data_IF_922593500493
#
_entry.id   IF_922593500493
#
_cell.length_a   1.000
_cell.length_b   1.000
_cell.length_c   1.000
_cell.angle_alpha   90.00
_cell.angle_beta   90.00
_cell.angle_gamma   90.00
#
_symmetry.space_group_name_H-M   'P 1'
#
loop_
_entity.id
_entity.type
_entity.pdbx_description
1 polymer ?
#
# COMPACT_ATOMS: atom_id res chain seq x y z
N UNK A 1 20.72 -31.42 53.28
CA UNK A 1 20.55 -31.26 54.30
C UNK A 1 20.01 -29.54 54.29
N UNK A 2 18.72 -29.60 54.16
CA UNK A 2 17.18 -29.19 55.14
C UNK A 2 17.40 -27.57 55.07
N UNK A 3 16.14 -27.15 55.06
CA UNK A 3 15.03 -27.39 55.20
C UNK A 3 14.32 -26.09 54.94
N UNK A 4 12.70 -26.39 54.12
CA UNK A 4 11.46 -25.81 54.17
C UNK A 4 10.92 -24.52 54.66
N UNK A 5 10.44 -23.50 54.68
CA UNK A 5 9.24 -23.36 55.26
C UNK A 5 8.76 -22.30 54.24
N UNK A 6 7.79 -22.38 54.23
CA UNK A 6 6.19 -21.84 54.30
C UNK A 6 5.90 -20.35 54.81
N UNK A 7 5.41 -19.72 53.84
CA UNK A 7 4.62 -18.45 54.42
C UNK A 7 3.21 -18.37 54.11
N UNK A 8 2.01 -18.02 54.98
CA UNK A 8 0.84 -18.25 55.26
C UNK A 8 -0.01 -17.12 54.71
N UNK A 9 -1.12 -17.42 54.82
CA UNK A 9 -2.76 -16.83 54.06
C UNK A 9 -2.76 -15.25 55.15
N UNK A 10 -3.44 -14.44 54.12
CA UNK A 10 -4.16 -13.61 55.36
C UNK A 10 -5.37 -12.79 54.08
N UNK A 11 -6.79 -13.94 54.85
CA UNK A 11 -7.96 -13.28 54.29
C UNK A 11 -7.96 -11.82 55.04
N UNK A 12 -8.73 -10.89 53.93
CA UNK A 12 -9.19 -10.14 54.35
C UNK A 12 -10.89 -9.34 53.49
N UNK A 13 -11.93 -10.40 54.27
CA UNK A 13 -13.24 -9.77 53.71
C UNK A 13 -14.16 -8.59 54.38
N UNK A 14 -14.67 -8.09 53.04
CA UNK A 14 -15.10 -6.82 53.36
C UNK A 14 -16.77 -6.87 53.00
N UNK A 15 -17.45 -7.37 53.35
CA UNK A 15 -19.38 -7.07 52.99
C UNK A 15 -19.55 -5.70 52.97
N UNK A 16 -20.69 -5.27 52.73
CA UNK A 16 -21.60 -4.50 52.42
C UNK A 16 -21.26 -3.72 50.91
N UNK A 17 -22.71 -3.22 50.33
CA UNK A 17 -23.87 -3.45 50.88
C UNK A 17 -25.06 -2.58 49.73
N UNK A 18 -25.86 -3.91 49.80
CA UNK A 18 -26.90 -3.15 48.71
C UNK A 18 -27.40 -2.36 48.52
N UNK A 19 -27.99 -1.13 48.07
CA UNK A 19 -29.16 -0.40 47.74
C UNK A 19 -29.89 -0.80 46.77
N UNK A 20 -30.87 -1.14 46.77
CA UNK A 20 -32.21 -0.97 45.61
C UNK A 20 -33.37 0.29 45.98
N UNK A 21 -33.17 0.93 44.82
CA UNK A 21 -34.25 2.03 44.78
C UNK A 21 -35.83 1.65 44.20
N UNK A 22 -36.75 1.52 44.75
CA UNK A 22 -37.78 1.27 44.05
C UNK A 22 -38.87 2.81 43.93
N UNK A 23 -39.11 2.39 42.31
CA UNK A 23 -40.46 3.24 42.19
C UNK A 23 -40.45 4.88 42.42
N UNK A 24 -41.70 5.50 41.68
CA UNK A 24 -43.02 5.09 40.81
C UNK A 24 -43.43 4.90 39.19
N UNK A 25 -44.24 3.94 39.36
CA UNK A 25 -45.74 3.85 38.14
C UNK A 25 -46.10 5.52 38.41
N UNK A 26 -46.68 6.10 37.10
CA UNK A 26 -47.08 7.03 36.96
C UNK A 26 -48.20 6.02 36.02
N UNK A 27 -49.41 6.10 35.75
CA UNK A 27 -50.84 5.94 34.98
C UNK A 27 -50.76 7.47 34.29
N UNK A 28 -51.27 6.75 32.69
CA UNK A 28 -52.23 8.09 32.04
C UNK A 28 -52.75 6.73 30.35
N UNK A 29 -54.13 6.21 31.10
CA UNK A 29 -54.63 6.14 30.11
C UNK A 29 -55.16 7.02 29.09
N UNK A 30 -54.89 6.99 27.71
CA UNK A 30 -56.29 7.62 26.77
C UNK A 30 -56.28 6.12 25.55
N UNK A 31 -57.50 5.50 25.92
CA UNK A 31 -58.02 5.08 25.05
C UNK A 31 -59.04 6.18 24.06
N UNK A 32 -58.85 6.09 22.44
CA UNK A 32 -59.58 6.86 22.03
C UNK A 32 -59.93 5.36 20.92
N UNK A 33 -61.25 5.18 20.82
CA UNK A 33 -61.95 3.98 20.02
C UNK A 33 -61.89 4.59 18.56
N UNK A 34 -62.55 3.76 17.58
CA UNK A 34 -63.50 3.85 16.47
C UNK A 34 -63.09 4.17 15.14
N UNK A 35 -63.10 3.69 14.22
CA UNK A 35 -64.21 2.36 13.93
C UNK A 35 -63.41 1.94 12.11
N UNK A 36 -63.73 0.88 11.88
CA UNK A 36 -64.13 -0.07 10.63
C UNK A 36 -64.66 0.41 10.03
N UNK A 37 -65.40 1.65 8.97
CA UNK A 37 -66.32 1.31 7.79
C UNK A 37 -65.75 1.34 6.51
N UNK A 38 -66.54 0.12 5.94
CA UNK A 38 -66.28 -0.69 4.69
C UNK A 38 -67.48 -0.02 3.71
N UNK A 39 -66.67 0.55 2.78
CA UNK A 39 -67.51 0.52 1.48
C UNK A 39 -67.18 0.53 0.24
N UNK A 40 -67.54 -0.34 -0.33
CA UNK A 40 -67.12 -0.79 -1.14
C UNK A 40 -67.28 0.09 -3.03
N UNK A 41 -66.28 0.91 -3.78
CA UNK A 41 -67.04 0.51 -5.10
C UNK A 41 -65.91 1.06 -6.24
N UNK A 42 -65.68 -0.24 -7.35
CA UNK A 42 -65.26 -0.10 -8.80
C UNK A 42 -63.74 0.27 -9.31
N UNK A 43 -63.10 -0.64 -9.66
CA UNK A 43 -61.96 -0.96 -10.71
C UNK A 43 -62.44 0.00 -11.56
N UNK A 44 -61.79 1.02 -11.89
CA UNK A 44 -61.16 1.99 -13.20
C UNK A 44 -59.84 2.07 -13.64
N UNK A 45 -59.22 1.17 -14.05
CA UNK A 45 -57.85 0.58 -14.98
C UNK A 45 -58.26 0.89 -16.13
N UNK A 46 -57.87 2.42 -16.16
CA UNK A 46 -57.18 2.97 -18.06
C UNK A 46 -55.59 2.36 -18.16
N UNK A 47 -55.42 1.72 -19.19
CA UNK A 47 -54.57 1.25 -19.77
C UNK A 47 -53.63 2.20 -20.21
N UNK A 48 -52.48 2.63 -19.90
CA UNK A 48 -51.60 3.99 -20.63
C UNK A 48 -50.74 3.17 -22.30
N UNK A 49 -51.02 3.93 -22.93
CA UNK A 49 -50.34 2.61 -24.57
C UNK A 49 -49.14 2.85 -24.50
N UNK A 50 -48.31 2.17 -24.79
CA UNK A 50 -46.56 2.14 -24.31
C UNK A 50 -46.11 3.00 -25.58
N UNK A 51 -44.95 4.14 -25.41
CA UNK A 51 -44.42 5.25 -25.84
C UNK A 51 -43.08 4.59 -27.03
N UNK A 52 -43.42 5.17 -28.32
CA UNK A 52 -42.22 4.81 -29.27
C UNK A 52 -40.91 4.72 -28.93
N UNK A 53 -40.27 3.63 -29.42
CA UNK A 53 -38.59 3.85 -29.06
C UNK A 53 -38.09 5.46 -29.73
N UNK A 54 -37.17 5.59 -29.27
CA UNK A 54 -36.23 7.07 -30.20
C UNK A 54 -35.26 5.86 -30.78
N UNK A 55 -35.08 6.65 -32.34
CA UNK A 55 -34.28 5.61 -33.35
C UNK A 55 -32.95 6.16 -33.15
N UNK A 56 -31.83 5.00 -33.55
CA UNK A 56 -30.52 5.13 -33.27
C UNK A 56 -29.69 6.67 -33.89
N UNK A 57 -28.57 7.24 -33.18
CA UNK A 57 -27.46 7.97 -33.62
C UNK A 57 -26.43 7.75 -34.19
N UNK A 58 -25.44 8.00 -34.95
CA UNK A 58 -24.42 7.49 -35.35
C UNK A 58 -22.97 7.77 -34.35
N UNK A 59 -22.05 7.37 -34.57
CA UNK A 59 -20.87 7.23 -34.26
C UNK A 59 -20.08 8.70 -34.39
N UNK A 60 -19.19 9.00 -32.80
CA UNK A 60 -18.21 9.49 -33.14
C UNK A 60 -17.19 8.76 -32.41
N UNK A 61 -15.85 8.11 -32.48
CA UNK A 61 -14.78 7.45 -31.68
C UNK A 61 -14.21 8.42 -31.22
N UNK A 62 -14.36 7.77 -29.53
CA UNK A 62 -13.34 8.68 -28.66
C UNK A 62 -11.73 7.85 -28.98
N UNK A 63 -10.87 8.52 -28.59
CA UNK A 63 -9.82 8.08 -28.43
C UNK A 63 -9.60 7.34 -26.87
N UNK A 64 -9.24 6.00 -27.13
CA UNK A 64 -8.77 4.60 -26.23
C UNK A 64 -7.55 5.20 -25.74
N UNK A 65 -7.48 5.92 -24.41
CA UNK A 65 -6.64 6.18 -23.58
C UNK A 65 -5.83 4.43 -23.08
N UNK A 66 -5.13 3.93 -23.88
CA UNK A 66 -4.21 3.39 -23.11
C UNK A 66 -3.89 3.77 -21.52
N UNK A 67 -4.52 3.08 -20.02
CA UNK A 67 -4.16 3.59 -19.30
C UNK A 67 -2.75 3.40 -18.92
N UNK A 68 -1.68 3.95 -19.14
CA UNK A 68 -0.40 4.09 -18.62
C UNK A 68 -0.94 4.78 -17.13
N UNK A 69 0.11 3.93 -16.21
CA UNK A 69 0.22 4.60 -14.77
C UNK A 69 0.29 5.89 -15.01
N UNK A 70 -0.41 6.63 -15.05
CA UNK A 70 -0.47 8.44 -14.48
C UNK A 70 0.59 8.43 -13.40
N UNK A 71 2.16 8.90 -13.79
CA UNK A 71 2.96 9.44 -12.18
C UNK A 71 2.71 10.79 -12.42
N UNK A 72 2.16 11.54 -11.29
CA UNK A 72 2.46 12.59 -11.16
C UNK A 72 4.07 13.39 -10.54
N UNK A 73 4.41 13.97 -11.41
CA UNK A 73 5.69 14.68 -11.03
C UNK A 73 6.11 16.30 -10.36
N UNK A 74 6.79 15.78 -9.15
CA UNK A 74 7.38 16.66 -8.29
C UNK A 74 8.37 17.54 -8.51
N UNK A 75 8.55 18.35 -9.04
CA UNK A 75 9.44 19.30 -9.05
C UNK A 75 9.16 20.75 -7.97
N UNK A 76 10.66 20.67 -6.96
CA UNK A 76 10.71 21.62 -6.06
C UNK A 76 11.16 23.37 -6.74
N UNK A 77 9.68 23.87 -7.15
CA UNK A 77 10.61 25.29 -7.45
C UNK A 77 11.68 26.25 -6.52
N UNK A 78 12.88 26.03 -7.08
CA UNK A 78 13.80 26.42 -6.11
C UNK A 78 13.50 28.02 -5.64
N UNK A 79 12.77 28.75 -5.81
CA UNK A 79 12.33 29.94 -5.51
C UNK A 79 10.93 30.45 -4.50
N UNK A 80 10.60 29.08 -4.21
CA UNK A 80 9.93 29.49 -2.90
C UNK A 80 9.18 28.38 -2.18
N UNK A 81 9.88 27.53 -2.39
CA UNK A 81 10.48 26.88 -0.97
C UNK A 81 8.52 25.81 -0.90
N UNK A 82 7.74 26.07 -1.53
CA UNK A 82 6.62 25.45 -1.76
C UNK A 82 6.24 24.21 -3.22
N UNK A 83 5.87 23.32 -2.67
CA UNK A 83 6.01 22.14 -3.56
C UNK A 83 4.55 22.14 -4.53
N UNK A 84 4.61 22.41 -5.81
CA UNK A 84 4.04 22.44 -6.70
C UNK A 84 3.61 21.26 -7.63
N UNK A 85 2.42 20.96 -7.21
CA UNK A 85 2.12 19.11 -8.28
C UNK A 85 2.19 19.65 -9.67
N UNK A 86 3.37 19.92 -10.70
CA UNK A 86 3.11 19.41 -12.47
C UNK A 86 2.42 18.29 -13.01
N UNK A 87 1.44 18.29 -13.37
CA UNK A 87 0.66 17.31 -14.84
C UNK A 87 1.72 16.92 -15.71
N UNK A 88 2.76 17.97 -15.75
CA UNK A 88 3.21 17.70 -17.02
C UNK A 88 4.96 17.49 -16.98
N UNK A 89 5.38 16.88 -17.49
CA UNK A 89 7.00 16.48 -16.94
C UNK A 89 8.12 17.48 -17.84
N UNK A 90 8.88 17.57 -17.24
CA UNK A 90 10.17 18.48 -16.88
C UNK A 90 10.89 18.69 -18.60
N UNK A 91 11.12 19.65 -19.46
CA UNK A 91 11.33 19.74 -19.96
C UNK A 91 12.24 19.67 -19.86
N UNK A 92 13.29 19.31 -19.56
CA UNK A 92 14.74 18.46 -19.61
C UNK A 92 14.71 16.98 -19.66
N UNK A 93 13.35 16.29 -18.92
CA UNK A 93 13.26 14.99 -19.24
C UNK A 93 13.18 14.68 -20.86
N UNK A 94 12.00 15.88 -21.29
CA UNK A 94 11.20 15.82 -22.83
C UNK A 94 12.86 15.62 -23.47
N UNK A 95 13.57 15.94 -23.24
CA UNK A 95 14.75 17.00 -24.12
C UNK A 95 15.82 15.22 -24.10
N UNK A 96 15.75 14.31 -23.01
CA UNK A 96 16.61 13.39 -22.58
C UNK A 96 15.76 12.35 -23.66
N UNK A 97 14.53 12.57 -23.45
CA UNK A 97 13.88 11.15 -23.81
C UNK A 97 13.68 11.25 -25.98
N UNK A 98 13.98 12.76 -26.27
CA UNK A 98 13.76 12.77 -27.43
C UNK A 98 15.39 12.69 -27.98
N UNK A 99 16.76 12.64 -27.05
CA UNK A 99 17.53 12.37 -27.50
C UNK A 99 18.28 10.78 -27.41
N UNK A 100 17.39 10.09 -27.15
CA UNK A 100 17.93 8.62 -26.73
C UNK A 100 16.79 7.78 -28.16
N UNK A 101 15.85 8.52 -28.80
CA UNK A 101 15.51 8.37 -29.57
C UNK A 101 15.97 8.53 -30.95
N UNK A 102 16.59 9.35 -30.79
CA UNK A 102 17.35 9.85 -32.23
C UNK A 102 19.07 8.81 -32.10
N UNK A 103 19.61 8.44 -31.39
CA UNK A 103 20.30 7.72 -30.55
C UNK A 103 20.29 6.21 -31.46
N UNK A 104 18.80 5.52 -31.49
CA UNK A 104 18.53 4.23 -31.66
C UNK A 104 18.24 4.31 -33.30
N UNK A 105 18.11 5.31 -34.32
CA UNK A 105 17.63 5.49 -35.99
C UNK A 105 19.07 5.08 -36.86
N UNK A 106 20.02 4.66 -36.16
CA UNK A 106 20.89 4.81 -37.37
C UNK A 106 21.56 3.26 -37.88
N UNK A 107 21.40 2.23 -37.09
CA UNK A 107 21.46 0.71 -37.20
C UNK A 107 20.71 -0.13 -37.34
N UNK A 108 19.55 0.00 -38.84
CA UNK A 108 19.70 -1.42 -39.46
C UNK A 108 18.40 -0.90 -40.79
N UNK A 109 19.29 -1.02 -42.09
CA UNK A 109 19.05 -1.33 -43.44
C UNK A 109 19.57 -2.50 -43.70
N UNK A 110 19.42 -3.61 -44.24
CA UNK A 110 18.58 -3.84 -45.35
C UNK A 110 18.50 -5.62 -45.31
N UNK A 111 17.43 -5.72 -46.67
CA UNK A 111 16.81 -7.22 -46.63
C UNK A 111 15.88 -7.82 -45.93
N UNK A 112 14.61 -8.39 -46.66
CA UNK A 112 14.15 -8.19 -47.65
C UNK A 112 13.25 -9.69 -48.36
N UNK A 113 11.73 -9.40 -48.30
CA UNK A 113 11.08 -10.20 -49.40
C UNK A 113 9.37 -10.15 -48.69
N UNK A 114 8.82 -9.93 -49.69
CA UNK A 114 7.20 -9.28 -49.80
C UNK A 114 5.97 -10.47 -49.11
N UNK A 115 5.41 -10.17 -48.38
CA UNK A 115 3.75 -10.65 -48.15
C UNK A 115 3.16 -9.38 -48.09
N UNK A 116 1.80 -9.81 -48.78
CA UNK A 116 0.66 -8.37 -49.08
C UNK A 116 0.05 -8.40 -47.72
N UNK A 117 -0.03 -7.97 -47.22
CA UNK A 117 -0.55 -7.29 -45.37
C UNK A 117 -1.86 -6.89 -46.51
N UNK A 118 -3.12 -7.56 -45.86
CA UNK A 118 -4.39 -7.74 -46.31
C UNK A 118 -4.52 -6.22 -44.73
N UNK A 119 -5.53 -5.03 -44.34
CA UNK A 119 -5.62 -4.30 -43.63
C UNK A 119 -6.31 -5.67 -42.21
N UNK A 120 -5.75 -5.23 -40.83
CA UNK A 120 -6.54 -6.25 -40.19
C UNK A 120 -7.64 -5.27 -39.70
N UNK A 121 -8.85 -5.67 -39.81
CA UNK A 121 -10.29 -4.91 -39.05
C UNK A 121 -9.94 -5.51 -37.61
N UNK A 122 -10.07 -4.71 -36.83
CA UNK A 122 -10.23 -4.80 -35.16
C UNK A 122 -11.07 -5.86 -35.05
N UNK A 123 -10.27 -6.91 -34.88
CA UNK A 123 -11.56 -8.25 -34.35
C UNK A 123 -12.36 -7.48 -32.93
N UNK A 124 -13.67 -7.33 -33.13
CA UNK A 124 -14.54 -7.33 -32.35
C UNK A 124 -14.03 -8.79 -30.85
N UNK A 125 -14.59 -8.14 -29.50
CA UNK A 125 -13.98 -9.24 -28.68
C UNK A 125 -14.79 -10.76 -29.25
N UNK A 126 -14.07 -11.75 -29.09
CA UNK A 126 -15.26 -13.25 -29.11
C UNK A 126 -16.63 -13.04 -28.08
N UNK A 127 -17.67 -13.03 -28.93
CA UNK A 127 -18.83 -13.15 -28.27
C UNK A 127 -18.73 -15.30 -27.65
N UNK A 128 -18.04 -15.65 -26.48
CA UNK A 128 -18.41 -16.49 -25.78
C UNK A 128 -19.74 -17.13 -25.28
N UNK A 129 -20.07 -18.36 -26.19
CA UNK A 129 -21.16 -18.50 -26.02
C UNK A 129 -21.68 -18.99 -24.09
N UNK A 130 -22.88 -18.90 -23.77
CA UNK A 130 -23.44 -18.45 -22.30
C UNK A 130 -22.82 -20.08 -21.35
N UNK A 131 -22.70 -21.20 -22.19
CA UNK A 131 -21.65 -22.26 -21.78
C UNK A 131 -20.19 -21.87 -21.54
N UNK A 132 -19.37 -21.26 -22.38
CA UNK A 132 -18.13 -20.77 -22.21
C UNK A 132 -17.93 -19.92 -21.14
N UNK A 133 -18.80 -18.66 -20.97
CA UNK A 133 -18.96 -17.70 -19.97
C UNK A 133 -18.84 -18.44 -18.55
N UNK A 134 -19.90 -19.37 -18.47
CA UNK A 134 -20.02 -20.01 -16.90
C UNK A 134 -19.27 -20.73 -16.70
N UNK A 135 -18.44 -21.67 -17.69
CA UNK A 135 -17.52 -22.62 -17.77
C UNK A 135 -16.16 -21.52 -16.91
N UNK A 136 -15.78 -20.46 -18.08
CA UNK A 136 -15.06 -19.29 -17.25
C UNK A 136 -15.12 -19.09 -16.18
N UNK A 137 -16.50 -18.28 -15.96
CA UNK A 137 -16.29 -17.65 -14.80
C UNK A 137 -16.49 -18.68 -13.87
N UNK A 138 -16.45 -20.13 -13.38
CA UNK A 138 -16.44 -20.86 -12.39
C UNK A 138 -15.02 -21.11 -12.23
N UNK A 139 -14.10 -21.37 -13.11
CA UNK A 139 -12.77 -21.70 -13.52
C UNK A 139 -11.85 -20.57 -13.01
N UNK A 140 -11.83 -19.10 -13.35
CA UNK A 140 -11.04 -18.36 -13.24
C UNK A 140 -11.98 -17.28 -12.15
N UNK A 141 -12.56 -18.02 -10.96
CA UNK A 141 -12.69 -16.94 -9.77
C UNK A 141 -11.13 -17.01 -9.04
N UNK A 142 -11.20 -15.51 -8.29
CA UNK A 142 -10.67 -15.88 -7.69
C UNK A 142 -10.61 -16.15 -6.01
N UNK A 143 -9.54 -17.04 -5.79
CA UNK A 143 -10.30 -18.14 -4.62
C UNK A 143 -9.90 -17.41 -3.47
N UNK A 144 -11.25 -18.06 -2.85
CA UNK A 144 -11.47 -17.44 -1.23
C UNK A 144 -10.22 -17.11 -0.75
N UNK A 145 -10.42 -15.56 0.26
CA UNK A 145 -9.34 -14.84 0.60
C UNK A 145 -9.57 -14.91 1.86
N UNK A 146 -8.79 -14.98 2.69
CA UNK A 146 -9.18 -14.62 4.19
C UNK A 146 -9.47 -13.23 4.69
N UNK A 147 -10.41 -13.48 5.39
CA UNK A 147 -11.09 -12.45 5.51
C UNK A 147 -10.06 -11.28 6.54
N UNK A 148 -9.08 -11.23 6.85
CA UNK A 148 -8.52 -10.13 7.44
C UNK A 148 -7.58 -9.68 6.25
N UNK A 149 -6.88 -10.36 5.14
CA UNK A 149 -7.07 -9.82 3.85
C UNK A 149 -7.82 -9.31 3.24
N UNK A 150 -9.05 -9.50 3.09
CA UNK A 150 -10.36 -8.49 2.34
C UNK A 150 -10.70 -7.20 2.74
N UNK A 151 -10.16 -7.27 4.34
CA UNK A 151 -10.74 -6.16 5.07
C UNK A 151 -9.50 -5.34 4.79
N UNK A 152 -8.22 -5.70 5.36
CA UNK A 152 -7.04 -4.67 4.76
C UNK A 152 -6.64 -4.04 3.49
N UNK A 153 -7.22 -4.99 2.20
CA UNK A 153 -7.35 -4.24 0.91
C UNK A 153 -8.27 -3.68 0.81
N UNK A 154 -9.33 -3.97 1.27
CA UNK A 154 -10.88 -2.42 1.81
C UNK A 154 -10.37 -1.33 2.34
N UNK A 155 -9.04 -1.32 3.06
CA UNK A 155 -8.70 -0.25 3.74
C UNK A 155 -8.88 -0.04 5.09
N UNK A 156 -9.72 -0.96 5.48
CA UNK A 156 -10.78 -0.93 7.09
C UNK A 156 -9.27 -0.77 7.66
N UNK A 157 -8.64 -1.34 7.81
CA UNK A 157 -7.23 -1.81 9.05
C UNK A 157 -5.97 -2.35 8.74
N UNK A 158 -4.94 -2.10 9.22
CA UNK A 158 -3.84 -3.63 8.61
C UNK A 158 -4.59 -4.49 9.35
N UNK A 159 -3.75 -5.43 8.42
CA UNK A 159 -3.97 -6.86 8.87
C UNK A 159 -4.15 -7.29 9.75
N UNK A 160 -3.07 -7.22 10.79
CA UNK A 160 -3.41 -7.74 12.14
C UNK A 160 -4.18 -6.89 13.42
N UNK A 161 -4.74 -5.74 12.74
CA UNK A 161 -5.75 -4.47 12.97
C UNK A 161 -6.90 -5.19 12.90
N UNK A 162 -7.28 -5.83 11.53
CA UNK A 162 -8.16 -6.22 11.09
C UNK A 162 -8.32 -7.61 12.45
N UNK A 163 -7.57 -8.43 12.09
CA UNK A 163 -7.59 -9.94 13.23
C UNK A 163 -7.97 -9.69 14.29
N UNK A 164 -7.45 -8.52 14.95
CA UNK A 164 -7.92 -7.72 16.63
C UNK A 164 -9.83 -7.67 16.14
N UNK A 165 -9.99 -6.46 14.85
CA UNK A 165 -11.51 -6.85 14.82
C UNK A 165 -12.44 -7.67 14.96
N UNK A 166 -11.79 -8.76 13.98
CA UNK A 166 -12.25 -10.17 13.58
C UNK A 166 -12.91 -10.69 15.18
N UNK A 167 -11.67 -10.56 15.70
CA UNK A 167 -11.31 -11.68 17.51
C UNK A 167 -12.96 -10.43 18.42
N UNK A 168 -12.84 -9.00 18.20
CA UNK A 168 -13.51 -8.51 18.91
C UNK A 168 -15.25 -8.71 18.70
N UNK A 169 -15.88 -9.20 17.11
CA UNK A 169 -16.88 -9.78 16.88
C UNK A 169 -17.26 -8.17 16.43
N UNK A 170 -16.47 -7.29 15.94
CA UNK A 170 -17.02 -6.75 15.33
C UNK A 170 -16.88 -6.22 13.58
N UNK A 171 -16.97 -8.05 13.09
CA UNK A 171 -17.21 -8.24 11.68
C UNK A 171 -18.33 -9.12 11.54
N UNK A 172 -18.90 -9.35 10.67
CA UNK A 172 -20.11 -10.22 9.92
C UNK A 172 -19.81 -10.17 8.95
N UNK A 173 -20.07 -11.68 8.11
CA UNK A 173 -20.17 -12.28 7.43
C UNK A 173 -21.51 -12.75 7.01
N UNK A 174 -22.23 -12.74 5.66
CA UNK A 174 -23.26 -12.77 5.51
C UNK A 174 -24.39 -13.25 6.51
N UNK A 175 -24.49 -11.90 7.39
CA UNK A 175 -25.30 -12.04 8.76
C UNK A 175 -24.84 -12.61 9.91
N UNK A 176 -23.84 -13.62 10.00
CA UNK A 176 -22.94 -14.17 11.12
C UNK A 176 -21.98 -13.53 11.67
N UNK A 177 -21.78 -13.39 12.94
CA UNK A 177 -20.70 -12.33 13.94
C UNK A 177 -19.45 -13.66 13.59
N UNK A 178 -18.20 -13.07 12.60
CA UNK A 178 -16.82 -14.30 12.52
C UNK A 178 -16.65 -13.88 13.43
N UNK A 179 -16.16 -14.70 14.26
CA UNK A 179 -14.70 -14.52 15.69
C UNK A 179 -13.29 -15.07 14.83
N UNK A 180 -13.56 -15.88 14.14
CA UNK A 180 -12.48 -16.84 13.47
C UNK A 180 -11.30 -15.69 12.56
N UNK A 181 -10.32 -14.97 12.87
CA UNK A 181 -9.52 -14.89 11.48
C UNK A 181 -8.90 -15.17 10.33
N UNK A 182 -8.87 -16.83 10.59
CA UNK A 182 -8.76 -17.62 8.72
C UNK A 182 -9.60 -17.66 8.10
N UNK A 183 -11.20 -17.45 8.74
CA UNK A 183 -12.36 -17.46 7.77
C UNK A 183 -11.51 -17.00 6.46
N UNK A 184 -12.41 -18.00 5.60
CA UNK A 184 -12.21 -17.54 4.12
C UNK A 184 -13.44 -16.97 3.35
N UNK A 185 -13.15 -15.76 2.62
CA UNK A 185 -14.60 -15.30 2.80
C UNK A 185 -14.34 -14.86 0.80
N UNK A 186 -15.34 -14.58 -0.30
CA UNK A 186 -15.40 -14.47 -1.61
C UNK A 186 -15.94 -13.03 -1.48
N UNK A 187 -15.38 -12.19 -1.91
CA UNK A 187 -15.32 -10.72 -1.43
C UNK A 187 -16.56 -10.12 -2.78
N UNK A 188 -16.47 -11.03 -3.97
CA UNK A 188 -17.42 -10.67 -4.90
C UNK A 188 -19.06 -11.40 -4.78
N UNK A 189 -19.48 -12.32 -3.64
CA UNK A 189 -20.47 -12.71 -3.22
C UNK A 189 -20.49 -12.15 -2.07
N UNK A 190 -20.10 -12.32 -0.88
CA UNK A 190 -19.82 -12.74 0.71
C UNK A 190 -20.42 -10.93 0.91
N UNK A 191 -21.18 -11.06 1.77
CA UNK A 191 -21.62 -9.83 2.24
C UNK A 191 -20.64 -9.01 3.72
N UNK A 192 -19.52 -8.45 3.39
CA UNK A 192 -19.48 -8.28 5.18
C UNK A 192 -19.79 -7.09 5.61
N UNK A 193 -19.94 -6.88 7.15
CA UNK A 193 -20.49 -5.46 7.80
C UNK A 193 -18.92 -5.21 8.57
N UNK A 194 -18.44 -4.19 8.88
CA UNK A 194 -17.65 -3.83 10.26
C UNK A 194 -18.02 -2.84 10.68
N UNK A 195 -17.99 -3.36 12.15
CA UNK A 195 -19.26 -2.34 12.63
C UNK A 195 -20.24 -1.90 12.54
N UNK A 196 -21.30 -2.45 12.13
CA UNK A 196 -22.72 -2.17 11.42
C UNK A 196 -22.49 -1.59 10.02
N UNK A 197 -21.10 -0.97 9.61
CA UNK A 197 -20.78 -0.29 8.53
C UNK A 197 -20.78 -1.65 7.57
N UNK A 198 -21.61 -1.53 6.08
CA UNK A 198 -21.30 -2.33 4.86
C UNK A 198 -20.17 -2.26 4.21
N UNK A 199 -19.07 -3.15 4.32
CA UNK A 199 -17.74 -2.84 3.39
C UNK A 199 -18.23 -2.90 1.94
N UNK A 200 -17.40 -1.86 1.28
CA UNK A 200 -17.81 -1.38 0.15
C UNK A 200 -17.42 -2.58 -0.67
N UNK A 201 -18.01 -2.97 -1.86
CA UNK A 201 -17.71 -3.98 -3.15
C UNK A 201 -16.10 -3.35 -3.71
N UNK A 202 -16.10 -2.16 -4.50
CA UNK A 202 -15.08 -1.73 -4.99
C UNK A 202 -13.97 -1.20 -4.07
N UNK A 203 -12.92 -1.83 -4.50
CA UNK A 203 -11.56 -1.70 -3.65
C UNK A 203 -11.01 -0.73 -3.77
N UNK A 204 -9.86 -0.04 -3.08
CA UNK A 204 -9.37 1.43 -3.25
C UNK A 204 -8.31 1.07 -4.49
N UNK A 205 -8.29 1.72 -5.19
CA UNK A 205 -7.14 1.86 -6.62
C UNK A 205 -5.86 1.56 -5.94
N UNK A 206 -4.88 0.76 -6.63
CA UNK A 206 -3.75 0.67 -6.45
C UNK A 206 -2.87 1.82 -6.41
N UNK A 207 -1.80 2.15 -5.76
CA UNK A 207 -1.18 3.68 -5.91
C UNK A 207 -0.04 3.02 -5.28
N UNK A 208 1.27 3.94 -5.73
CA UNK A 208 2.85 3.49 -5.20
C UNK A 208 3.43 5.28 -5.52
N UNK A 209 4.13 4.87 -4.16
CA UNK A 209 4.81 6.41 -4.19
C UNK A 209 6.36 5.77 -4.13
N UNK A 210 7.37 6.24 -4.80
CA UNK A 210 8.66 6.55 -4.24
C UNK A 210 9.48 8.09 -3.08
N UNK A 211 9.50 7.59 -2.18
CA UNK A 211 9.61 8.68 -0.96
C UNK A 211 11.07 8.54 -0.89
N UNK A 212 11.89 9.80 -1.09
CA UNK A 212 13.01 10.25 -0.12
C UNK A 212 12.41 10.20 0.96
N UNK A 213 13.06 9.33 2.13
CA UNK A 213 12.62 9.87 3.97
C UNK A 213 13.71 10.35 4.53
N UNK A 214 13.04 11.28 5.22
CA UNK A 214 13.96 11.92 5.80
C UNK A 214 14.38 11.21 7.01
N UNK A 215 15.69 11.96 7.95
CA UNK A 215 16.05 11.95 8.87
C UNK A 215 14.87 11.90 10.11
N UNK A 216 14.99 11.15 10.88
CA UNK A 216 14.17 11.67 12.58
C UNK A 216 12.34 10.74 11.95
N UNK A 217 12.38 9.93 10.96
CA UNK A 217 10.95 9.45 10.71
C UNK A 217 10.95 8.39 10.86
N UNK A 218 9.40 7.95 11.12
CA UNK A 218 9.83 6.33 11.71
C UNK A 218 8.79 5.57 10.44
N UNK A 219 9.01 4.40 9.77
CA UNK A 219 8.34 3.33 8.75
C UNK A 219 6.99 2.63 9.00
N UNK A 220 6.69 2.71 10.20
CA UNK A 220 5.22 2.43 10.70
C UNK A 220 4.32 3.51 10.72
N UNK A 221 3.05 3.22 10.97
CA UNK A 221 2.14 4.21 11.10
C UNK A 221 1.83 4.16 12.34
N UNK A 222 2.64 5.95 12.71
CA UNK A 222 3.36 6.40 13.89
C UNK A 222 2.48 6.66 15.25
N UNK A 223 2.59 6.67 16.28
CA UNK A 223 1.65 7.49 17.31
C UNK A 223 1.58 8.64 17.38
N UNK A 224 1.10 9.67 17.93
CA UNK A 224 0.85 10.96 18.08
C UNK A 224 1.80 11.83 17.49
N UNK A 225 3.08 10.93 18.35
CA UNK A 225 4.07 12.28 18.94
C UNK A 225 5.34 11.64 18.07
N UNK A 226 5.53 10.88 17.16
CA UNK A 226 6.54 9.89 16.25
C UNK A 226 5.78 10.70 14.61
N UNK A 227 6.53 11.42 13.72
CA UNK A 227 7.15 11.63 13.18
C UNK A 227 6.89 10.28 12.04
N UNK A 228 5.89 9.93 10.99
CA UNK A 228 6.02 8.84 10.40
C UNK A 228 5.71 9.17 8.99
N UNK A 229 7.03 8.43 8.23
CA UNK A 229 6.72 8.33 6.63
C UNK A 229 5.67 8.61 5.50
N UNK A 230 4.47 8.07 6.31
CA UNK A 230 3.66 7.90 5.71
C UNK A 230 2.66 9.50 5.95
N UNK A 231 2.76 10.38 7.34
CA UNK A 231 2.69 11.73 7.28
C UNK A 231 2.86 12.34 6.09
N UNK A 232 3.96 12.47 5.60
CA UNK A 232 4.60 13.31 4.41
C UNK A 232 3.59 12.93 3.55
N UNK A 233 2.57 12.47 3.26
CA UNK A 233 2.19 12.06 2.24
C UNK A 233 0.51 12.34 2.80
N UNK A 234 -0.20 13.18 3.95
CA UNK A 234 -1.11 13.22 4.79
C UNK A 234 -1.87 14.41 3.90
N UNK A 235 -1.10 15.65 2.77
CA UNK A 235 -1.51 16.58 2.29
C UNK A 235 -2.60 15.95 0.53
N UNK A 236 -1.46 14.81 0.22
CA UNK A 236 -2.31 14.37 -0.75
C UNK A 236 -2.94 12.83 -0.18
N UNK A 237 -3.98 12.36 0.45
CA UNK A 237 -4.23 11.96 1.60
C UNK A 237 -5.57 13.09 1.60
N UNK A 238 -5.34 13.96 1.90
CA UNK A 238 -6.56 15.24 2.19
C UNK A 238 -7.45 15.39 1.23
N UNK A 239 -6.76 15.51 -0.02
CA UNK A 239 -6.95 15.94 -0.70
C UNK A 239 -7.40 15.11 -2.34
N UNK A 240 -7.13 13.35 -1.62
CA UNK A 240 -7.81 11.98 -2.19
C UNK A 240 -9.19 12.66 -3.00
N UNK A 241 -10.36 12.83 -1.73
CA UNK A 241 -11.59 12.17 -2.01
C UNK A 241 -11.99 13.43 -3.32
N UNK A 242 -11.40 14.54 -2.81
CA UNK A 242 -11.62 15.82 -3.86
C UNK A 242 -11.05 15.31 -5.71
N UNK A 243 -9.79 14.44 -5.80
CA UNK A 243 -9.70 14.29 -6.83
C UNK A 243 -10.04 12.71 -7.63
N UNK A 244 -10.98 11.61 -6.48
CA UNK A 244 -11.06 10.69 -7.03
C UNK A 244 -12.66 10.67 -6.36
N UNK A 245 -13.11 11.29 -6.80
CA UNK A 245 -15.02 11.45 -6.25
C UNK A 245 -15.85 9.88 -6.82
N UNK A 246 -16.12 9.30 -5.50
CA UNK A 246 -16.65 8.15 -5.03
C UNK A 246 -15.79 6.90 -5.59
N UNK A 247 -14.44 7.19 -5.00
CA UNK A 247 -13.57 6.11 -4.61
C UNK A 247 -13.22 5.77 -3.01
N UNK A 248 -13.29 4.66 -3.12
CA UNK A 248 -12.65 4.41 -1.23
C UNK A 248 -11.15 5.32 -1.12
N UNK A 249 -11.12 5.58 -0.09
CA UNK A 249 -9.20 6.12 0.20
C UNK A 249 -8.30 4.53 0.84
N UNK A 250 -7.33 5.11 -0.27
CA UNK A 250 -6.85 3.69 -0.10
C UNK A 250 -6.00 4.17 1.37
N UNK A 251 -5.27 2.89 2.00
CA UNK A 251 -4.30 2.98 2.90
C UNK A 251 -3.10 2.23 3.04
N UNK A 252 -2.31 3.35 3.03
CA UNK A 252 -0.62 3.25 2.58
C UNK A 252 -0.31 2.67 3.69
N UNK A 253 1.12 2.10 3.62
CA UNK A 253 1.98 1.44 4.12
C UNK A 253 3.20 1.73 3.42
N UNK A 254 4.43 1.51 4.34
CA UNK A 254 5.78 0.91 3.80
C UNK A 254 5.90 -0.53 2.85
N UNK A 255 7.14 -0.47 1.96
CA UNK A 255 7.30 -1.39 2.22
C UNK A 255 8.61 -1.65 2.15
N UNK A 256 8.71 -2.31 3.19
CA UNK A 256 10.18 -2.37 4.09
C UNK A 256 10.02 -1.41 4.93
N UNK A 257 11.31 -1.37 5.56
CA UNK A 257 11.38 -0.12 6.69
C UNK A 257 13.47 0.46 6.70
N UNK A 258 13.28 1.47 6.76
CA UNK A 258 14.62 1.91 6.90
C UNK A 258 14.35 2.96 8.58
N UNK A 259 15.97 2.61 9.16
CA UNK A 259 15.97 2.93 10.97
C UNK A 259 15.62 4.53 10.72
N UNK A 260 15.42 5.13 12.10
CA UNK A 260 14.60 6.55 12.22
C UNK A 260 15.92 7.55 11.85
N UNK A 261 17.50 7.28 11.70
CA UNK A 261 18.34 7.62 11.33
C UNK A 261 19.02 7.55 9.51
N UNK A 262 18.36 7.03 9.64
CA UNK A 262 18.34 6.05 7.66
C UNK A 262 17.69 6.81 6.84
N UNK A 263 18.24 7.75 5.83
CA UNK A 263 17.72 8.20 4.85
C UNK A 263 17.28 7.95 3.44
N UNK A 264 16.67 8.09 2.37
CA UNK A 264 16.81 7.85 1.12
C UNK A 264 15.19 6.89 0.89
N UNK A 265 15.55 5.90 -0.15
CA UNK A 265 14.86 5.09 -1.21
C UNK A 265 13.95 4.67 -0.03
N UNK A 266 12.61 4.85 0.18
CA UNK A 266 11.69 3.79 0.84
C UNK A 266 10.53 4.00 -0.32
N UNK A 267 9.33 2.64 -0.77
CA UNK A 267 8.75 2.79 -1.58
C UNK A 267 7.36 2.65 -0.18
N UNK A 268 6.10 3.46 -0.92
CA UNK A 268 4.64 3.54 -0.11
C UNK A 268 3.78 3.00 -1.06
N UNK A 269 2.82 2.06 -0.65
CA UNK A 269 1.74 1.48 -1.41
C UNK A 269 0.90 1.52 -0.24
N UNK A 270 -0.49 0.74 -0.91
CA UNK A 270 -1.31 0.02 -0.45
C UNK A 270 -1.64 -1.56 -1.19
N UNK A 271 -0.77 -1.82 -1.82
CA UNK A 271 -0.96 -3.10 -2.64
C UNK A 271 0.18 -4.13 -1.84
N UNK A 272 -0.51 -4.80 -0.84
CA UNK A 272 0.15 -5.95 -0.56
C UNK A 272 0.79 -7.29 -0.89
N UNK A 273 0.43 -7.58 -2.42
CA UNK A 273 0.88 -8.24 -3.03
C UNK A 273 2.43 -8.10 -3.01
N UNK A 274 2.44 -6.92 -4.53
CA UNK A 274 3.66 -5.68 -4.85
C UNK A 274 4.67 -5.65 -3.32
N UNK A 275 4.12 -5.12 -2.27
CA UNK A 275 5.13 -5.23 -1.10
C UNK A 275 5.65 -6.13 -0.75
N UNK A 276 4.89 -7.72 -0.64
CA UNK A 276 4.90 -8.70 -0.14
C UNK A 276 6.34 -9.24 -1.40
N UNK A 277 6.67 -9.33 -2.32
CA UNK A 277 7.08 -9.38 -4.18
C UNK A 277 8.61 -9.07 -3.64
N UNK A 278 8.60 -7.47 -2.89
CA UNK A 278 9.57 -6.73 -2.92
C UNK A 278 10.36 -6.77 -1.41
N UNK A 279 9.55 -7.44 -0.68
CA UNK A 279 10.17 -7.73 0.64
C UNK A 279 10.65 -8.38 1.01
N UNK A 280 10.39 -9.71 0.38
CA UNK A 280 10.42 -10.91 0.68
C UNK A 280 12.14 -11.29 0.63
N UNK A 281 12.54 -12.54 1.22
CA UNK A 281 13.97 -12.56 0.69
C UNK A 281 14.26 -13.47 0.32
N UNK A 282 13.69 -14.39 -0.62
CA UNK A 282 13.54 -15.20 -1.88
C UNK A 282 13.97 -14.18 -3.17
N UNK A 283 13.35 -12.90 -2.72
CA UNK A 283 13.19 -11.72 -4.11
C UNK A 283 14.64 -11.49 -4.28
N UNK A 284 15.96 -11.59 -3.77
CA UNK A 284 17.14 -11.07 -3.66
C UNK A 284 17.38 -9.90 -4.07
N UNK A 285 16.29 -8.96 -3.76
CA UNK A 285 16.44 -7.73 -4.81
C UNK A 285 17.69 -7.05 -3.93
N UNK A 286 18.54 -6.67 -4.80
CA UNK A 286 19.91 -6.08 -4.26
C UNK A 286 19.29 -4.05 -3.74
N UNK A 287 19.86 -4.08 -2.76
CA UNK A 287 20.13 -2.19 -1.88
C UNK A 287 21.15 -1.52 -2.24
N UNK A 288 20.78 -0.64 -2.57
CA UNK A 288 22.50 -0.19 -2.64
C UNK A 288 22.23 1.06 -1.77
N UNK A 289 23.24 1.41 -0.84
CA UNK A 289 23.35 2.49 0.31
C UNK A 289 24.68 3.31 0.28
N UNK A 290 24.75 4.60 0.39
CA UNK A 290 25.55 5.27 0.47
C UNK A 290 26.09 5.57 2.07
N UNK A 291 27.21 5.17 2.36
CA UNK A 291 27.42 5.20 3.96
C UNK A 291 28.29 6.80 4.29
N UNK A 292 27.86 7.88 4.89
CA UNK A 292 29.17 8.94 5.11
C UNK A 292 30.03 8.20 5.95
N UNK A 293 31.46 8.54 6.25
CA UNK A 293 31.84 7.66 7.37
C UNK A 293 32.87 8.91 8.08
N UNK A 294 32.57 8.90 9.31
CA UNK A 294 33.67 10.07 10.32
C UNK A 294 35.26 9.29 10.10
N UNK A 295 36.20 10.25 9.64
CA UNK A 295 37.14 10.18 8.88
C UNK A 295 37.76 9.69 7.81
N UNK A 296 38.86 8.87 7.69
CA UNK A 296 39.59 8.59 6.70
C UNK A 296 39.04 7.44 6.66
N UNK A 297 38.88 6.88 5.57
CA UNK A 297 38.62 4.83 5.17
C UNK A 297 40.23 4.55 4.70
N UNK A 298 40.61 3.06 5.08
CA UNK A 298 41.79 2.69 4.81
C UNK A 298 41.61 1.57 3.89
N UNK A 299 42.24 0.80 3.05
CA UNK A 299 42.19 0.24 2.06
C UNK A 299 41.89 -1.30 3.28
N UNK A 300 41.91 -1.55 3.92
CA UNK A 300 42.49 -2.70 5.26
C UNK A 300 40.59 -2.39 5.68
N UNK A 301 40.18 -1.65 5.95
CA UNK A 301 38.81 -1.40 6.34
C UNK A 301 37.78 -1.71 5.23
N UNK A 302 38.22 -1.25 3.95
CA UNK A 302 37.52 -1.54 2.45
C UNK A 302 37.59 -3.27 2.84
N UNK A 303 38.14 -4.01 2.70
CA UNK A 303 38.50 -5.13 2.72
C UNK A 303 37.68 -6.04 4.01
N UNK A 304 38.02 -5.59 4.79
CA UNK A 304 36.83 -6.07 5.86
C UNK A 304 35.52 -6.12 6.40
N UNK A 305 35.25 -5.00 5.22
CA UNK A 305 33.48 -4.61 5.12
C UNK A 305 32.84 -5.87 4.17
N UNK A 306 34.03 -6.05 3.02
CA UNK A 306 33.92 -6.68 1.46
C UNK A 306 33.86 -8.20 2.32
N UNK A 307 35.08 -8.55 3.55
CA UNK A 307 34.71 -10.20 3.84
C UNK A 307 33.36 -10.45 4.55
N UNK A 308 32.58 -9.50 5.01
CA UNK A 308 31.30 -9.16 5.37
C UNK A 308 31.28 -9.33 7.46
N UNK A 309 30.65 -9.75 7.96
CA UNK A 309 30.48 -9.94 9.46
C UNK A 309 29.08 -10.68 10.08
N UNK A 310 29.37 -11.19 11.14
CA UNK A 310 27.89 -11.45 11.63
C UNK A 310 27.20 -10.87 12.08
N UNK A 311 25.68 -10.81 11.63
CA UNK A 311 24.81 -10.10 11.93
C UNK A 311 23.54 -10.95 12.48
N UNK A 312 23.06 -10.82 13.25
CA UNK A 312 22.09 -11.24 13.97
C UNK A 312 22.17 -13.07 13.93
N UNK A 313 23.59 -13.37 14.19
CA UNK A 313 23.87 -15.06 14.42
C UNK A 313 24.53 -15.33 12.78
N UNK A 314 24.43 -14.76 11.54
CA UNK A 314 24.49 -14.85 10.72
C UNK A 314 25.21 -14.30 9.58
N UNK A 315 26.38 -14.79 9.44
CA UNK A 315 27.80 -14.00 8.58
C UNK A 315 26.66 -13.62 7.47
N UNK A 316 27.10 -11.99 7.23
CA UNK A 316 26.14 -11.38 6.10
C UNK A 316 27.29 -10.71 5.09
N UNK A 317 27.68 -11.00 3.89
CA UNK A 317 28.44 -10.52 3.15
C UNK A 317 28.33 -9.63 1.77
N UNK A 318 28.27 -8.33 1.82
CA UNK A 318 27.81 -7.56 0.81
C UNK A 318 28.57 -7.98 -0.48
N UNK A 319 27.90 -7.63 -1.39
CA UNK A 319 27.70 -7.99 -3.28
C UNK A 319 28.83 -6.89 -3.22
N UNK A 320 29.07 -5.63 -2.68
CA UNK A 320 30.05 -4.64 -3.18
C UNK A 320 30.53 -3.70 -2.33
N UNK A 321 31.84 -2.89 -2.00
CA UNK A 321 32.12 -2.12 -0.94
C UNK A 321 32.94 -1.44 -2.25
N UNK A 322 32.45 0.03 -2.48
CA UNK A 322 33.35 1.09 -3.04
C UNK A 322 33.89 2.26 -2.78
N UNK A 323 34.40 2.72 -2.17
CA UNK A 323 35.17 3.82 -1.91
C UNK A 323 35.05 5.11 -3.12
N UNK A 324 33.65 6.22 -3.23
CA UNK A 324 33.37 6.60 -3.70
C UNK A 324 34.30 8.39 -3.75
N UNK A 325 34.71 8.33 -4.84
CA UNK A 325 35.39 9.51 -5.32
C UNK A 325 35.11 11.06 -4.22
N UNK A 326 36.20 11.90 -3.64
CA UNK A 326 35.98 12.81 -2.99
C UNK A 326 35.43 13.91 -3.56
N UNK A 327 34.29 14.89 -2.91
CA UNK A 327 33.52 15.46 -3.52
C UNK A 327 33.90 16.86 -2.66
N UNK A 328 34.15 18.65 -3.11
CA UNK A 328 34.65 18.99 -2.54
C UNK A 328 33.87 20.04 -1.32
N UNK A 329 32.51 19.69 -1.83
CA UNK A 329 31.64 20.09 -0.97
C UNK A 329 31.12 19.12 0.41
N UNK A 330 31.87 17.83 0.23
CA UNK A 330 31.83 17.04 0.96
C UNK A 330 33.13 16.63 1.74
N UNK A 331 33.44 17.08 2.78
CA UNK A 331 34.42 16.85 3.87
C UNK A 331 34.69 15.24 3.99
N UNK A 332 33.70 14.43 4.01
CA UNK A 332 33.68 12.81 4.74
C UNK A 332 33.48 11.74 3.41
N UNK A 333 34.33 10.81 3.93
CA UNK A 333 34.83 9.53 2.75
C UNK A 333 33.02 9.08 3.18
N UNK A 334 32.94 8.54 1.87
CA UNK A 334 31.74 7.99 1.05
C UNK A 334 32.05 6.81 0.54
N UNK A 335 31.37 5.78 1.03
CA UNK A 335 31.19 4.42 0.56
C UNK A 335 29.65 3.83 0.25
N UNK A 336 29.88 3.35 -1.17
CA UNK A 336 29.12 2.50 -1.86
C UNK A 336 28.95 1.00 -1.09
N UNK A 337 27.82 0.82 -0.87
CA UNK A 337 27.62 -0.31 -0.02
C UNK A 337 26.19 -0.69 -0.84
N UNK A 338 26.58 -2.43 -1.41
CA UNK A 338 25.09 -3.13 -2.51
C UNK A 338 25.24 -4.43 -0.85
N UNK A 339 24.06 -4.59 -1.01
CA UNK A 339 23.84 -6.00 -0.11
C UNK A 339 22.30 -6.52 -0.54
N UNK A 340 22.05 -7.94 -0.53
CA UNK A 340 20.63 -8.10 -1.16
C UNK A 340 19.83 -8.36 0.04
N UNK A 341 20.67 -8.65 1.08
CA UNK A 341 19.85 -9.22 2.48
C UNK A 341 19.23 -7.91 2.99
N UNK A 342 18.46 -7.96 4.26
CA UNK A 342 17.79 -7.17 4.83
C UNK A 342 17.70 -6.99 6.45
N UNK A 343 19.10 -7.67 7.20
CA UNK A 343 18.66 -8.16 8.13
C UNK A 343 18.48 -6.56 9.10
N UNK A 344 18.75 -6.71 10.26
CA UNK A 344 18.48 -5.62 11.15
C UNK A 344 20.16 -4.93 11.20
N UNK A 345 19.62 -3.55 10.85
CA UNK A 345 21.06 -2.65 11.31
C UNK A 345 21.89 -3.23 10.24
N UNK A 346 21.93 -4.02 9.22
CA UNK A 346 23.12 -5.12 8.80
C UNK A 346 24.42 -4.32 8.12
N UNK A 347 24.00 -3.08 7.37
CA UNK A 347 24.91 -1.96 6.95
C UNK A 347 25.92 -1.19 8.05
N UNK A 348 24.94 -0.81 9.33
CA UNK A 348 25.32 -0.48 10.44
C UNK A 348 26.56 -1.46 11.11
N UNK A 349 26.35 -2.62 11.01
CA UNK A 349 27.07 -3.72 11.55
C UNK A 349 28.77 -3.71 10.95
N UNK A 350 28.35 -4.13 9.82
CA UNK A 350 29.61 -4.50 8.64
C UNK A 350 30.48 -3.15 8.71
N UNK A 351 30.09 -1.89 8.47
CA UNK A 351 30.97 -0.93 8.58
C UNK A 351 31.66 -0.68 10.83
N UNK A 352 30.47 -1.17 11.27
CA UNK A 352 30.84 -1.33 12.50
C UNK A 352 32.36 -1.91 12.50
N UNK A 353 31.91 -2.89 12.86
CA UNK A 353 33.19 -4.47 12.50
C UNK A 353 34.26 -4.18 11.95
N UNK A 354 34.51 -3.33 10.73
CA UNK A 354 35.63 -2.78 10.25
C UNK A 354 35.99 -1.73 10.66
N UNK A 355 35.43 -1.12 12.37
CA UNK A 355 36.25 -0.08 12.86
C UNK A 355 35.81 1.30 12.78
N UNK A 356 34.94 1.31 11.88
CA UNK A 356 34.53 2.27 11.30
C UNK A 356 32.89 3.11 12.18
N UNK A 357 33.47 4.17 11.94
CA UNK A 357 31.91 5.00 12.49
C UNK A 357 31.67 6.04 11.51
N UNK A 358 30.03 5.27 11.46
CA UNK A 358 28.72 5.67 10.25
C UNK A 358 28.52 7.21 10.69
N UNK A 359 29.07 8.21 10.00
CA UNK A 359 28.08 9.47 10.03
C UNK A 359 26.29 9.41 9.49
N UNK A 360 26.21 9.04 8.43
CA UNK A 360 25.03 8.83 8.12
C UNK A 360 24.96 8.16 6.69
N UNK A 361 23.64 7.60 6.87
CA UNK A 361 23.38 6.26 5.58
C UNK A 361 22.02 6.69 4.78
N UNK A 362 22.27 6.66 3.66
CA UNK A 362 21.54 6.80 2.91
C UNK A 362 20.83 5.70 1.47
N UNK A 363 19.87 5.44 1.64
CA UNK A 363 19.62 4.38 0.34
C UNK A 363 19.15 4.95 -0.53
N UNK A 364 20.14 4.59 -1.42
CA UNK A 364 19.65 5.18 -2.79
C UNK A 364 19.22 4.16 -4.16
N UNK A 365 19.12 3.16 -4.40
CA UNK A 365 18.38 2.22 -5.02
C UNK A 365 17.87 1.01 -4.30
N UNK A 366 16.78 0.59 -4.71
CA UNK A 366 16.28 -1.16 -4.43
C UNK A 366 15.85 -1.75 -5.98
N UNK A 367 16.48 -2.70 -6.12
CA UNK A 367 16.72 -3.58 -7.43
C UNK A 367 16.95 -2.66 -8.49
N UNK A 368 16.34 -2.90 -9.53
CA UNK A 368 16.42 -1.72 -10.69
C UNK A 368 15.84 -0.20 -10.40
N UNK A 369 14.95 0.29 -9.46
CA UNK A 369 15.06 1.16 -9.32
C UNK A 369 15.63 2.24 -8.20
N UNK A 370 16.27 3.59 -8.94
CA UNK A 370 17.27 4.32 -8.54
C UNK A 370 16.45 5.30 -8.00
N UNK A 371 16.29 6.34 -6.64
CA UNK A 371 16.21 7.43 -6.27
C UNK A 371 16.92 8.50 -7.27
N UNK A 372 15.24 9.04 -7.75
CA UNK A 372 15.47 10.32 -8.78
C UNK A 372 16.74 11.18 -7.96
N UNK A 373 17.75 12.17 -8.71
CA UNK A 373 17.95 13.21 -8.01
C UNK A 373 17.10 14.05 -7.93
N UNK A 374 16.49 14.26 -8.26
CA UNK A 374 15.31 15.27 -8.38
C UNK A 374 14.73 15.61 -7.02
N UNK A 375 14.35 14.02 -6.76
CA UNK A 375 13.51 14.05 -5.17
C UNK A 375 14.74 14.42 -4.19
N UNK A 376 16.07 14.22 -4.65
CA UNK A 376 16.85 14.35 -3.21
C UNK A 376 17.56 15.33 -2.49
#
# INVERSE_FOLDING_TARGET
MAAIAAAAASLSTLNLSRTSVILPRCHLRRAITSSLSSATTELGAKFAAPAPKPKSKSHKPSPREDSEPYIPWTVNDDESGAVTLKTTPSERFLRAVANESTQRKKKKEDRGSGGKDKPRVPTAEPKYSKAARRFYNERFREPPQRLAKVLAAAGVASRRSSEELIFQGKVTVNGSVCNTPQTRVDPAKDIIYVNGGRLAKKLPPKVYFALNKPKGYICSAGEKETKSALSLLDDFMKTWTKRNPGTPKPRLFTVGRLDVNTTGLIIVTNDGEFANQISHPSSNLSKEYIASISGAVSKRQLIAISEGAVVEGVHCTPDLVELLSRQPDIPRARLRIVVHEGRNHEVRELVKNAGLQMHSLKRVRIGAFRLPTDLG
#
